data_IF_106326213416
#
_entry.id   IF_106326213416
#
_cell.length_a   1.000
_cell.length_b   1.000
_cell.length_c   1.000
_cell.angle_alpha   90.00
_cell.angle_beta   90.00
_cell.angle_gamma   90.00
#
_symmetry.space_group_name_H-M   'P 1'
#
loop_
_entity.id
_entity.type
_entity.pdbx_description
1 polymer ?
#
# COMPACT_ATOMS: atom_id res chain seq x y z
N UNK A 1 -62.26 16.28 -0.46
CA UNK A 1 -61.46 14.20 -0.23
C UNK A 1 -60.20 15.31 -0.05
N UNK A 2 -59.72 15.13 1.08
CA UNK A 2 -57.93 15.93 1.40
C UNK A 2 -56.86 14.22 0.87
N UNK A 3 -56.16 14.83 -0.16
CA UNK A 3 -54.99 13.72 -0.44
C UNK A 3 -54.27 13.53 0.90
N UNK A 4 -53.86 11.89 1.25
CA UNK A 4 -52.99 11.53 2.52
C UNK A 4 -51.56 11.42 1.16
N UNK A 5 -50.78 12.61 2.00
CA UNK A 5 -49.52 12.26 1.88
C UNK A 5 -48.64 10.76 2.45
N UNK A 6 -48.54 10.22 1.73
CA UNK A 6 -47.56 8.94 2.51
C UNK A 6 -46.68 9.78 2.59
N UNK A 7 -45.98 9.45 3.67
CA UNK A 7 -44.42 9.57 4.22
C UNK A 7 -43.53 8.23 3.51
N UNK A 8 -42.93 8.85 3.16
CA UNK A 8 -41.72 7.19 2.18
C UNK A 8 -40.68 7.34 3.34
N UNK A 9 -40.76 6.45 3.86
CA UNK A 9 -39.66 5.62 4.65
C UNK A 9 -38.19 6.26 4.32
N UNK A 10 -37.50 6.72 5.09
CA UNK A 10 -36.24 6.83 4.77
C UNK A 10 -36.25 5.24 4.64
N UNK A 11 -34.54 4.86 3.51
CA UNK A 11 -34.20 3.71 3.03
C UNK A 11 -32.98 3.74 3.81
N UNK A 12 -32.72 2.34 4.63
CA UNK A 12 -31.32 1.97 5.19
C UNK A 12 -30.01 2.88 4.56
N UNK A 13 -29.36 2.99 5.79
CA UNK A 13 -27.74 3.66 4.67
C UNK A 13 -27.29 1.95 4.20
N UNK A 14 -26.93 1.93 2.33
CA UNK A 14 -26.74 0.85 2.02
C UNK A 14 -25.21 0.51 2.80
N UNK A 15 -24.86 -0.29 3.08
CA UNK A 15 -23.87 -0.97 3.17
C UNK A 15 -22.99 -0.45 2.49
N UNK A 16 -22.11 0.09 2.32
CA UNK A 16 -21.40 1.07 0.81
C UNK A 16 -20.72 -0.69 0.10
N UNK A 17 -20.51 0.12 -1.29
CA UNK A 17 -21.05 -0.82 -2.24
C UNK A 17 -19.27 -1.55 -2.03
N UNK A 18 -19.17 -2.70 -2.08
CA UNK A 18 -18.12 -3.62 -2.03
C UNK A 18 -18.08 -3.95 -0.35
N UNK A 19 -18.81 -3.62 0.25
CA UNK A 19 -18.21 -4.04 2.03
C UNK A 19 -17.31 -5.48 2.99
N UNK A 20 -17.63 -6.88 1.92
CA UNK A 20 -16.78 -7.80 2.01
C UNK A 20 -15.55 -7.41 0.97
N UNK A 21 -15.51 -7.02 0.22
CA UNK A 21 -14.53 -7.07 -0.70
C UNK A 21 -13.50 -6.11 0.29
N UNK A 22 -13.97 -4.82 0.24
CA UNK A 22 -12.96 -3.86 1.27
C UNK A 22 -12.65 -3.98 2.24
N UNK A 23 -13.13 -5.33 3.30
CA UNK A 23 -13.03 -5.69 4.43
C UNK A 23 -11.76 -6.66 3.99
N UNK A 24 -11.55 -7.80 3.17
CA UNK A 24 -10.56 -8.59 2.76
C UNK A 24 -9.67 -7.91 2.15
N UNK A 25 -9.45 -6.82 1.42
CA UNK A 25 -8.32 -5.53 1.12
C UNK A 25 -7.57 -5.09 1.91
N UNK A 26 -8.35 -4.63 3.20
CA UNK A 26 -7.91 -4.11 4.01
C UNK A 26 -7.33 -5.08 4.89
N UNK A 27 -7.14 -6.84 5.08
CA UNK A 27 -7.00 -7.61 5.87
C UNK A 27 -6.00 -7.96 5.13
N UNK A 28 -5.44 -7.82 3.29
CA UNK A 28 -4.17 -8.10 3.22
C UNK A 28 -3.33 -7.06 3.59
N UNK A 29 -3.72 -5.92 3.15
CA UNK A 29 -2.75 -5.18 3.40
C UNK A 29 -2.30 -4.31 4.89
N UNK A 30 -2.82 -5.51 5.07
CA UNK A 30 -2.88 -5.37 7.00
C UNK A 30 -1.81 -6.58 7.35
N UNK A 31 -1.47 -7.03 6.60
CA UNK A 31 -0.49 -8.57 6.27
C UNK A 31 -0.83 -9.65 7.70
N UNK A 32 -2.39 -9.67 7.60
CA UNK A 32 -3.01 -10.57 8.83
C UNK A 32 -3.05 -12.08 8.30
N UNK A 33 -2.88 -12.32 6.98
CA UNK A 33 -2.86 -13.87 6.60
C UNK A 33 -1.29 -13.96 6.11
N UNK A 34 -0.49 -12.99 6.27
CA UNK A 34 1.07 -13.42 5.99
C UNK A 34 1.65 -13.99 7.35
N UNK A 35 2.77 -14.84 7.17
CA UNK A 35 3.73 -15.27 7.70
C UNK A 35 3.98 -14.31 8.89
N UNK A 36 4.72 -13.29 8.47
CA UNK A 36 5.19 -12.02 8.99
C UNK A 36 4.52 -10.79 8.40
N UNK A 37 4.57 -9.48 8.97
CA UNK A 37 3.99 -8.41 8.73
C UNK A 37 5.33 -7.74 8.44
N UNK A 38 5.08 -6.81 7.31
CA UNK A 38 6.54 -5.80 7.41
C UNK A 38 7.24 -5.14 8.47
N UNK A 39 6.52 -4.44 9.23
CA UNK A 39 7.40 -4.17 10.58
C UNK A 39 8.02 -5.01 11.19
N UNK A 40 7.37 -6.05 11.56
CA UNK A 40 8.44 -7.43 12.25
C UNK A 40 9.41 -7.72 11.54
N UNK A 41 9.33 -7.66 9.96
CA UNK A 41 10.23 -8.05 9.32
C UNK A 41 11.44 -6.94 9.07
N UNK A 42 11.07 -5.81 9.32
CA UNK A 42 11.96 -4.78 8.96
C UNK A 42 12.62 -4.13 10.36
N UNK A 43 12.09 -4.56 11.77
CA UNK A 43 12.38 -4.11 12.58
C UNK A 43 14.03 -4.82 13.44
N UNK A 44 14.85 -3.77 13.59
CA UNK A 44 16.37 -3.76 13.80
C UNK A 44 17.12 -4.91 12.79
N UNK A 45 16.85 -4.64 11.73
CA UNK A 45 17.38 -5.18 10.56
C UNK A 45 18.95 -4.60 10.64
N UNK A 46 20.14 -5.63 10.53
CA UNK A 46 21.05 -5.26 10.73
C UNK A 46 21.93 -4.39 9.90
N UNK A 47 22.53 -3.48 10.07
CA UNK A 47 22.89 -2.23 9.31
C UNK A 47 23.77 -2.94 8.39
N UNK A 48 24.52 -3.55 8.69
CA UNK A 48 25.72 -4.22 7.97
C UNK A 48 24.91 -5.16 6.66
N UNK A 49 24.19 -5.58 6.88
CA UNK A 49 22.98 -6.82 6.13
C UNK A 49 21.92 -6.12 5.13
N UNK A 50 21.89 -4.59 5.09
CA UNK A 50 20.90 -4.23 4.31
C UNK A 50 21.48 -4.09 2.46
N UNK A 51 23.08 -4.21 2.47
CA UNK A 51 23.47 -4.17 1.03
C UNK A 51 24.02 -5.71 0.68
N UNK A 52 24.15 -6.47 1.82
CA UNK A 52 24.44 -7.70 1.34
C UNK A 52 23.58 -8.59 0.20
N UNK A 53 23.89 -9.53 -0.41
CA UNK A 53 23.56 -9.91 -1.45
C UNK A 53 23.86 -11.58 -1.16
N UNK A 54 22.88 -12.43 -0.73
CA UNK A 54 22.61 -13.34 -0.35
C UNK A 54 22.93 -14.67 -1.18
N UNK A 55 23.90 -15.87 -1.40
CA UNK A 55 24.09 -16.64 -2.56
C UNK A 55 23.00 -16.98 -2.99
N UNK A 56 22.75 -16.81 -4.31
CA UNK A 56 21.66 -17.32 -5.23
C UNK A 56 20.12 -16.14 -5.61
N UNK A 57 20.52 -15.35 -4.20
CA UNK A 57 19.79 -14.35 -4.49
C UNK A 57 19.76 -13.14 -5.60
N UNK A 58 18.64 -13.01 -6.40
CA UNK A 58 18.73 -11.53 -7.30
C UNK A 58 18.80 -10.46 -7.18
N UNK A 59 18.70 -10.24 -5.79
CA UNK A 59 18.06 -8.51 -5.08
C UNK A 59 19.02 -8.62 -3.35
N UNK A 60 19.24 -7.94 -3.07
CA UNK A 60 19.88 -7.34 -1.60
C UNK A 60 18.57 -6.29 -0.85
N UNK A 61 18.17 -7.00 0.39
CA UNK A 61 16.95 -6.38 1.59
C UNK A 61 17.04 -4.71 0.99
N UNK A 62 17.96 -3.86 0.32
CA UNK A 62 18.09 -2.49 -0.02
C UNK A 62 17.05 -2.53 -1.30
N UNK A 63 17.55 -3.27 -2.54
CA UNK A 63 16.44 -3.43 -3.55
C UNK A 63 15.50 -4.05 -3.65
N UNK A 64 15.04 -4.65 -2.75
CA UNK A 64 13.22 -5.47 -2.03
C UNK A 64 12.59 -4.26 -1.53
N UNK A 65 13.53 -3.18 -0.55
CA UNK A 65 12.70 -2.69 0.14
C UNK A 65 12.01 -1.40 -0.67
N UNK A 66 12.99 -0.94 -1.60
CA UNK A 66 12.90 0.23 -2.62
C UNK A 66 12.11 -0.52 -3.61
N UNK A 67 12.10 -0.97 -4.18
CA UNK A 67 10.85 -1.82 -5.16
C UNK A 67 9.49 -2.48 -4.42
N UNK A 68 9.65 -2.74 -3.65
CA UNK A 68 8.12 -2.21 -2.59
C UNK A 68 7.67 -1.30 -2.62
N UNK A 69 8.84 -0.43 -1.88
CA UNK A 69 7.83 1.24 -1.99
C UNK A 69 7.80 2.05 -3.36
N UNK A 70 8.34 1.57 -4.38
CA UNK A 70 8.23 2.43 -5.74
C UNK A 70 6.78 1.60 -6.20
N UNK A 71 7.04 0.24 -6.06
CA UNK A 71 5.63 -0.19 -6.70
C UNK A 71 4.34 -0.19 -5.90
N UNK A 72 4.20 0.30 -4.63
CA UNK A 72 3.26 0.49 -3.67
C UNK A 72 2.83 2.11 -4.22
N UNK A 73 3.91 3.11 -4.14
CA UNK A 73 3.54 4.13 -4.60
C UNK A 73 3.10 4.11 -5.81
N UNK A 74 3.46 4.00 -6.53
CA UNK A 74 3.33 3.57 -8.33
C UNK A 74 1.70 3.34 -8.39
N UNK A 75 1.46 2.21 -7.96
CA UNK A 75 -0.20 1.63 -8.00
C UNK A 75 -1.35 2.99 -7.11
N UNK A 76 -0.83 3.48 -5.59
CA UNK A 76 -1.30 4.65 -4.94
C UNK A 76 -1.54 5.48 -5.54
N UNK A 77 -0.68 5.60 -6.94
CA UNK A 77 -0.82 7.12 -8.34
C UNK A 77 -1.48 7.03 -8.80
N UNK A 78 -1.47 5.31 -9.35
CA UNK A 78 -2.59 5.45 -10.59
C UNK A 78 -4.16 5.36 -9.92
N UNK A 79 -4.00 4.69 -8.62
CA UNK A 79 -5.47 4.56 -7.84
C UNK A 79 -5.92 6.19 -7.71
N UNK A 80 -5.54 7.16 -7.89
CA UNK A 80 -6.04 8.23 -7.49
C UNK A 80 -5.91 9.49 -8.34
N UNK A 81 -4.85 9.37 -9.37
CA UNK A 81 -4.17 10.25 -10.09
C UNK A 81 -4.73 10.53 -11.76
N UNK A 82 -5.50 11.28 -12.08
CA UNK A 82 -6.49 10.99 -13.27
C UNK A 82 -5.53 11.29 -14.89
N UNK A 83 -4.44 11.81 -14.04
CA UNK A 83 -3.26 11.90 -15.48
C UNK A 83 -1.93 10.68 -14.93
N UNK A 84 -2.17 9.67 -14.30
CA UNK A 84 -1.13 9.02 -14.66
C UNK A 84 -0.30 8.61 -15.51
N UNK A 85 0.53 8.36 -15.26
CA UNK A 85 1.34 7.60 -16.41
C UNK A 85 2.44 6.67 -16.14
N UNK A 86 2.16 5.75 -15.93
CA UNK A 86 3.22 4.08 -16.04
C UNK A 86 4.89 4.34 -15.73
N UNK A 87 5.45 3.86 -14.93
CA UNK A 87 7.20 3.83 -14.99
C UNK A 87 6.99 2.60 -15.75
N UNK A 88 8.52 3.08 -16.44
CA UNK A 88 9.21 1.60 -16.75
C UNK A 88 9.57 1.16 -16.16
N UNK A 89 9.57 -0.03 -16.35
CA UNK A 89 9.99 -1.59 -15.69
C UNK A 89 10.89 -1.23 -14.96
N UNK A 90 12.56 -0.97 -15.44
CA UNK A 90 13.92 -0.63 -15.11
C UNK A 90 14.27 0.49 -13.39
N UNK A 91 12.16 1.32 -13.64
CA UNK A 91 12.38 2.36 -12.26
C UNK A 91 11.59 2.14 -11.06
N UNK A 92 11.40 0.91 -10.90
CA UNK A 92 11.06 -0.02 -9.94
C UNK A 92 11.89 -0.34 -9.54
N UNK A 93 13.10 -0.32 -9.36
CA UNK A 93 14.44 -0.86 -9.06
C UNK A 93 15.62 0.24 -8.38
N UNK A 94 16.05 0.47 -7.21
CA UNK A 94 17.41 1.59 -7.42
C UNK A 94 18.50 1.19 -7.63
N UNK A 95 18.94 2.13 -8.51
CA UNK A 95 20.30 1.90 -8.95
C UNK A 95 21.25 1.51 -8.19
N UNK A 96 21.77 1.10 -6.62
CA UNK A 96 22.55 0.76 -5.80
C UNK A 96 22.08 -0.36 -5.34
N UNK A 97 23.24 -1.55 -5.11
CA UNK A 97 22.56 -2.17 -4.26
C UNK A 97 22.35 -2.24 -2.88
N UNK A 98 23.21 -0.98 -1.98
CA UNK A 98 23.26 -0.61 -0.57
C UNK A 98 22.63 0.79 -0.76
N UNK A 99 22.04 0.84 0.39
CA UNK A 99 21.71 2.53 0.66
C UNK A 99 22.52 3.32 0.52
N UNK A 100 22.29 4.28 0.44
CA UNK A 100 23.27 5.82 -0.03
C UNK A 100 23.79 6.39 1.54
N UNK A 101 22.93 6.02 2.18
CA UNK A 101 22.97 6.23 3.98
C UNK A 101 21.97 5.71 4.65
N UNK A 102 22.00 5.36 6.23
CA UNK A 102 21.33 4.98 7.45
C UNK A 102 19.77 6.17 7.03
N UNK A 103 20.06 7.21 6.91
CA UNK A 103 18.88 8.25 6.76
C UNK A 103 18.04 7.38 5.36
N UNK A 104 18.41 7.41 4.40
CA UNK A 104 17.62 6.88 3.14
C UNK A 104 17.17 5.53 3.63
N UNK A 105 17.58 4.40 3.87
CA UNK A 105 17.05 3.18 4.63
C UNK A 105 15.53 3.65 5.35
N UNK A 106 15.96 4.47 6.52
CA UNK A 106 14.86 4.83 7.13
C UNK A 106 13.27 5.70 6.38
N UNK A 107 14.25 6.70 5.49
CA UNK A 107 13.24 7.17 4.57
C UNK A 107 12.38 6.42 3.89
N UNK A 108 13.11 5.25 3.20
CA UNK A 108 12.51 4.34 2.89
C UNK A 108 11.24 3.76 3.45
N UNK A 109 11.49 2.99 4.72
CA UNK A 109 10.22 2.74 5.43
C UNK A 109 9.45 3.51 5.65
N UNK A 110 9.90 4.83 6.28
CA UNK A 110 8.65 6.04 6.67
C UNK A 110 7.94 5.69 5.07
N UNK A 111 8.40 5.95 4.38
CA UNK A 111 7.36 6.42 2.53
C UNK A 111 6.86 5.31 2.46
N UNK A 112 7.16 3.84 2.87
CA UNK A 112 5.99 2.38 2.60
C UNK A 112 5.02 2.32 3.43
N UNK A 113 5.15 2.63 4.70
CA UNK A 113 4.41 3.15 6.11
C UNK A 113 3.37 3.53 5.37
N UNK A 114 3.78 5.52 5.10
CA UNK A 114 3.15 6.78 4.70
C UNK A 114 2.04 6.19 3.52
N UNK A 115 2.00 5.51 2.75
CA UNK A 115 2.12 4.82 1.30
C UNK A 115 0.88 3.87 1.50
N UNK A 116 1.29 2.68 2.37
CA UNK A 116 0.30 1.81 2.27
C UNK A 116 -0.99 2.41 3.46
N UNK A 117 -1.06 3.21 4.32
CA UNK A 117 -1.85 3.80 5.14
C UNK A 117 -2.67 5.05 4.09
N UNK A 118 -2.11 4.99 3.51
CA UNK A 118 -2.64 6.34 1.72
C UNK A 118 -3.59 5.15 1.00
N UNK A 119 -3.00 3.95 1.11
CA UNK A 119 -4.32 2.88 -0.23
C UNK A 119 -5.17 2.39 0.92
N UNK A 120 -4.54 2.05 2.35
CA UNK A 120 -5.75 1.66 3.31
C UNK A 120 -6.67 2.53 3.15
N UNK A 121 -6.47 3.81 3.25
CA UNK A 121 -7.41 5.09 3.45
C UNK A 121 -8.44 5.28 2.39
N UNK A 122 -7.78 5.01 0.97
CA UNK A 122 -8.22 5.05 -0.04
C UNK A 122 -9.20 4.09 -0.25
N UNK A 123 -9.32 2.63 0.39
CA UNK A 123 -10.11 2.11 0.02
C UNK A 123 -10.98 2.01 1.26
N UNK A 124 -10.97 2.29 2.28
CA UNK A 124 -11.78 2.55 3.63
C UNK A 124 -12.99 3.34 2.84
N UNK A 125 -12.92 4.42 2.21
CA UNK A 125 -13.78 5.61 1.51
C UNK A 125 -14.72 5.11 0.38
N UNK A 126 -16.27 4.84 1.03
CA UNK A 126 -17.07 4.26 0.23
C UNK A 126 -17.78 4.78 -0.84
N UNK A 127 -17.08 5.98 -1.05
CA UNK A 127 -16.72 6.98 -2.46
C UNK A 127 -15.96 6.31 -3.76
N UNK A 128 -15.01 5.72 -3.28
CA UNK A 128 -14.12 5.29 -4.32
C UNK A 128 -14.97 4.44 -4.82
N UNK A 129 -14.44 4.43 -6.23
CA UNK A 129 -14.77 3.26 -7.07
C UNK A 129 -13.79 2.02 -7.05
N UNK A 130 -14.54 1.19 -6.87
CA UNK A 130 -13.45 -0.24 -6.19
C UNK A 130 -13.77 -1.52 -7.75
#
# INVERSE_FOLDING_TARGET
MARKRTSRKKAAPRKGAHGALRQHLAKLLDWQDAHLDFDAVVRDWPVALRGVRPPGAPHTPWQLLEHMRICQWDILDFSRNPNYRELEFSAYWPPTDVPPSERAWEESLRAFRRDLEAMKKLLANPKTDL
#
